data_IF_101039408505
#
_entry.id   IF_101039408505
#
_cell.length_a   1.000
_cell.length_b   1.000
_cell.length_c   1.000
_cell.angle_alpha   90.00
_cell.angle_beta   90.00
_cell.angle_gamma   90.00
#
_symmetry.space_group_name_H-M   'P 1'
#
loop_
_entity.id
_entity.type
_entity.pdbx_description
1 polymer ?
#
# COMPACT_ATOMS: atom_id res chain seq x y z
N UNK A 1 1.88 18.92 0.70
CA UNK A 1 2.60 19.40 2.30
C UNK A 1 4.00 18.81 2.33
N UNK A 2 4.83 19.20 2.82
CA UNK A 2 6.14 18.43 3.22
C UNK A 2 6.02 17.91 4.60
N UNK A 3 6.50 16.96 5.11
CA UNK A 3 6.71 16.57 6.48
C UNK A 3 7.97 17.36 6.72
N UNK A 4 7.81 18.09 7.71
CA UNK A 4 8.58 19.15 8.79
C UNK A 4 9.83 18.27 10.04
N UNK A 5 8.83 17.60 10.44
CA UNK A 5 9.60 16.74 11.80
C UNK A 5 8.36 15.55 11.82
N UNK A 6 8.71 13.96 12.57
CA UNK A 6 7.73 13.30 12.35
C UNK A 6 8.48 12.05 11.81
N UNK A 7 7.36 11.28 12.07
CA UNK A 7 7.64 9.54 11.57
C UNK A 7 6.58 9.39 10.55
N UNK A 8 6.83 8.86 9.49
CA UNK A 8 5.67 8.62 8.48
C UNK A 8 6.05 6.87 8.09
N UNK A 9 4.77 6.20 8.11
CA UNK A 9 5.28 4.80 8.08
C UNK A 9 4.17 4.41 6.59
N UNK A 10 4.80 3.70 6.08
CA UNK A 10 4.19 3.56 4.53
C UNK A 10 3.57 2.24 4.89
N UNK A 11 2.41 1.51 5.21
CA UNK A 11 1.76 0.14 5.00
C UNK A 11 1.21 -0.39 3.68
N UNK A 12 1.91 -1.24 2.79
CA UNK A 12 1.49 -2.23 1.82
C UNK A 12 0.29 -3.19 2.20
N UNK A 13 -0.71 -2.52 1.59
CA UNK A 13 -2.03 -3.92 2.00
C UNK A 13 -1.71 -4.92 0.87
N UNK A 14 -1.92 -6.39 1.64
CA UNK A 14 -1.52 -7.08 0.57
C UNK A 14 -3.02 -8.12 0.83
N UNK A 15 -3.18 -9.07 -0.47
CA UNK A 15 -4.34 -9.53 -1.11
C UNK A 15 -4.42 -10.62 0.31
N UNK A 16 -5.40 -10.97 0.62
CA UNK A 16 -5.77 -11.97 1.40
C UNK A 16 -5.70 -11.25 3.25
N UNK A 17 -5.49 -10.12 2.72
CA UNK A 17 -5.18 -9.41 4.50
C UNK A 17 -3.79 -10.18 4.86
N UNK A 18 -3.08 -10.78 4.01
CA UNK A 18 -1.77 -11.44 4.46
C UNK A 18 -0.58 -10.37 5.35
N UNK A 19 -0.91 -9.05 5.19
CA UNK A 19 -0.11 -8.05 6.07
C UNK A 19 -0.36 -7.56 7.09
N UNK A 20 -1.38 -8.68 7.76
CA UNK A 20 -2.16 -8.26 9.22
C UNK A 20 -2.15 -6.83 9.67
N UNK A 21 -2.88 -5.99 8.86
CA UNK A 21 -2.74 -4.46 8.45
C UNK A 21 -3.20 -4.03 10.21
N UNK A 22 -4.25 -4.50 10.85
CA UNK A 22 -4.80 -4.02 11.99
C UNK A 22 -3.83 -4.34 12.90
N UNK A 23 -3.51 -5.93 12.99
CA UNK A 23 -2.38 -5.60 14.56
C UNK A 23 -1.20 -5.09 14.27
N UNK A 24 -1.00 -4.46 13.26
CA UNK A 24 0.08 -3.85 12.78
C UNK A 24 0.18 -2.14 12.73
N UNK A 25 -1.14 -1.90 12.65
CA UNK A 25 -1.85 -0.57 12.97
C UNK A 25 -1.92 -0.62 14.46
N UNK A 26 -2.52 -1.62 15.30
CA UNK A 26 -2.52 -1.51 16.80
C UNK A 26 -0.63 -1.48 17.27
N UNK A 27 -0.16 -2.19 17.12
CA UNK A 27 1.35 -2.24 17.72
C UNK A 27 1.69 -0.77 17.08
N UNK A 28 1.72 0.16 16.13
CA UNK A 28 1.98 1.44 15.75
C UNK A 28 1.18 2.34 16.91
N UNK A 29 0.10 2.17 17.21
CA UNK A 29 -0.79 2.80 18.52
C UNK A 29 -0.08 2.73 19.47
N UNK A 30 0.09 1.92 19.80
CA UNK A 30 0.18 1.68 21.24
C UNK A 30 1.81 1.46 21.56
N UNK A 31 2.93 1.08 20.47
CA UNK A 31 4.44 1.06 20.55
C UNK A 31 4.73 2.72 20.25
N UNK A 32 4.27 3.41 19.37
CA UNK A 32 5.15 4.54 19.05
C UNK A 32 4.05 5.91 19.04
N UNK A 33 2.82 6.00 18.88
CA UNK A 33 1.86 6.95 18.85
C UNK A 33 0.34 6.99 18.28
N UNK A 34 -0.65 7.37 18.52
CA UNK A 34 -1.21 7.60 17.62
C UNK A 34 -1.38 8.75 16.79
N UNK A 35 -0.42 9.83 16.51
CA UNK A 35 0.13 10.69 15.70
C UNK A 35 0.96 10.23 14.98
N UNK A 36 0.96 8.98 14.75
CA UNK A 36 2.13 8.53 13.46
C UNK A 36 1.57 8.83 12.22
N UNK A 37 2.00 9.46 11.17
CA UNK A 37 0.97 9.57 9.94
C UNK A 37 1.10 8.10 9.21
N UNK A 38 0.43 7.90 8.70
CA UNK A 38 -0.05 5.84 8.01
C UNK A 38 0.02 6.66 6.89
N UNK A 39 0.67 5.56 5.99
CA UNK A 39 -0.09 6.03 4.21
C UNK A 39 0.44 4.61 3.66
N UNK A 40 -1.38 4.63 3.63
CA UNK A 40 -1.74 2.96 3.09
C UNK A 40 -1.68 3.26 1.68
N UNK A 41 -1.18 2.04 1.24
CA UNK A 41 -0.54 1.81 0.21
C UNK A 41 -1.33 0.60 -0.62
N UNK A 42 -2.05 0.88 -2.39
CA UNK A 42 -2.70 0.12 -2.38
C UNK A 42 -2.28 -0.60 -3.74
N UNK A 43 -0.52 -0.59 -3.89
CA UNK A 43 0.29 -0.51 -5.14
C UNK A 43 0.84 -2.45 -5.17
N UNK A 44 0.05 -2.92 -4.65
CA UNK A 44 0.61 -4.41 -4.55
C UNK A 44 0.39 -5.02 -5.85
N UNK A 45 1.22 -5.35 -6.66
CA UNK A 45 0.88 -6.45 -7.50
C UNK A 45 1.94 -7.80 -7.74
N UNK A 46 1.56 -9.34 -7.87
CA UNK A 46 1.97 -10.49 -8.03
C UNK A 46 2.87 -10.21 -9.57
N UNK A 47 4.65 -10.28 -8.99
CA UNK A 47 5.55 -10.44 -9.48
C UNK A 47 6.96 -11.53 -9.40
N UNK A 48 7.44 -12.48 -10.31
CA UNK A 48 7.88 -13.21 -9.85
C UNK A 48 7.43 -14.30 -9.63
N UNK A 49 8.31 -15.56 -8.57
CA UNK A 49 7.37 -16.11 -8.06
C UNK A 49 5.91 -16.31 -7.61
N UNK A 50 5.39 -15.17 -7.05
CA UNK A 50 4.53 -14.58 -6.52
C UNK A 50 3.26 -14.72 -7.49
N UNK A 51 3.86 -14.45 -8.70
CA UNK A 51 2.59 -14.67 -9.50
C UNK A 51 2.80 -16.01 -10.38
N UNK A 52 4.24 -16.71 -10.16
CA UNK A 52 4.32 -17.97 -10.79
C UNK A 52 4.44 -19.13 -10.45
N UNK A 53 4.16 -19.59 -9.02
CA UNK A 53 4.81 -20.47 -8.09
C UNK A 53 3.68 -20.85 -7.04
N UNK A 54 2.77 -21.86 -7.17
CA UNK A 54 1.35 -22.24 -6.49
C UNK A 54 1.84 -22.36 -4.83
N UNK A 55 3.19 -22.53 -4.76
CA UNK A 55 3.33 -22.00 -2.78
C UNK A 55 2.88 -20.81 -2.35
N UNK A 56 3.14 -19.60 -3.43
CA UNK A 56 2.27 -18.20 -3.24
C UNK A 56 0.81 -17.53 -3.58
N UNK A 57 0.10 -18.79 -3.75
CA UNK A 57 -1.08 -18.81 -4.27
C UNK A 57 -2.42 -17.23 -4.08
N UNK A 58 -2.29 -17.24 -2.79
CA UNK A 58 -2.63 -16.31 -1.68
C UNK A 58 -1.92 -14.72 -2.08
N UNK A 59 -0.88 -15.01 -2.43
CA UNK A 59 0.00 -13.67 -2.64
C UNK A 59 -0.40 -13.46 -4.53
N UNK A 60 -0.83 -14.39 -5.16
CA UNK A 60 -0.64 -14.50 -6.76
C UNK A 60 -2.07 -13.42 -7.64
N UNK A 61 -2.32 -12.73 -6.73
CA UNK A 61 -3.66 -11.68 -7.38
C UNK A 61 -3.31 -10.25 -6.75
N UNK A 62 -3.57 -8.98 -7.13
CA UNK A 62 -3.40 -7.95 -6.79
C UNK A 62 -4.95 -7.87 -5.47
N UNK A 63 -4.78 -6.68 -4.60
CA UNK A 63 -5.91 -6.54 -4.06
C UNK A 63 -6.93 -6.10 -4.30
N UNK A 64 -8.37 -6.31 -3.80
CA UNK A 64 -9.61 -6.09 -4.14
C UNK A 64 -9.82 -4.26 -3.38
N UNK A 65 -10.89 -4.01 -4.22
CA UNK A 65 -11.06 -2.63 -3.57
C UNK A 65 -11.82 -2.86 -1.98
N UNK A 66 -12.53 -3.38 -1.75
CA UNK A 66 -12.87 -4.22 -0.09
C UNK A 66 -11.64 -4.26 0.80
N UNK A 67 -10.78 -5.12 0.01
CA UNK A 67 -9.43 -5.24 0.58
C UNK A 67 -8.86 -4.12 1.40
N UNK A 68 -8.88 -3.20 0.70
CA UNK A 68 -8.00 -1.15 0.75
C UNK A 68 -9.16 -1.19 1.67
N UNK A 69 -10.46 -0.68 1.49
CA UNK A 69 -11.59 -0.26 2.36
C UNK A 69 -11.52 -0.60 3.72
N UNK A 70 -11.31 -2.27 4.00
CA UNK A 70 -10.78 -2.91 4.98
C UNK A 70 -9.96 -2.23 5.76
N UNK A 71 -8.85 -1.79 5.14
CA UNK A 71 -7.62 -1.81 5.67
C UNK A 71 -7.83 -0.45 5.79
N UNK A 72 -8.08 0.72 5.58
CA UNK A 72 -8.80 2.47 5.55
C UNK A 72 -9.81 2.15 6.66
N UNK A 73 -10.67 1.17 7.55
CA UNK A 73 -11.73 1.13 7.86
C UNK A 73 -11.01 0.76 9.24
N UNK A 74 -9.54 0.35 9.46
CA UNK A 74 -8.82 -0.08 10.72
C UNK A 74 -8.21 1.61 10.90
N UNK A 75 -8.09 2.19 10.21
CA UNK A 75 -7.29 3.48 10.78
C UNK A 75 -8.52 4.14 11.83
N UNK A 76 -9.55 4.27 11.09
CA UNK A 76 -10.30 5.19 12.00
C UNK A 76 -10.53 4.64 13.27
N UNK A 77 -11.28 3.04 13.45
CA UNK A 77 -11.43 2.33 14.55
C UNK A 77 -10.10 2.42 15.19
N UNK A 78 -8.96 2.37 15.21
CA UNK A 78 -7.84 2.78 15.73
C UNK A 78 -7.96 3.74 16.40
N UNK A 79 -8.28 5.25 15.49
CA UNK A 79 -8.17 6.22 16.18
C UNK A 79 -7.05 6.94 15.82
N UNK A 80 -6.48 6.95 14.41
CA UNK A 80 -4.96 7.26 14.04
C UNK A 80 -5.04 8.79 13.55
N UNK A 81 -4.77 9.50 14.38
CA UNK A 81 -5.20 11.08 13.71
C UNK A 81 -4.04 11.44 12.29
N UNK A 82 -3.09 10.77 12.03
CA UNK A 82 -2.60 11.05 10.93
C UNK A 82 -2.09 10.26 9.21
N UNK A 83 -3.82 10.32 9.36
CA UNK A 83 -3.78 9.20 8.46
C UNK A 83 -3.94 9.33 6.96
N UNK A 84 -2.57 9.14 5.72
CA UNK A 84 -2.97 10.07 4.32
C UNK A 84 -3.41 8.61 3.81
N UNK A 85 -4.90 9.38 3.39
CA UNK A 85 -5.71 8.26 2.59
C UNK A 85 -5.24 8.66 1.16
N UNK A 86 -4.06 7.69 0.51
CA UNK A 86 -4.51 7.82 -1.19
C UNK A 86 -5.83 7.18 -1.97
N UNK A 87 -6.32 7.91 -2.61
CA UNK A 87 -7.06 7.35 -3.76
C UNK A 87 -6.44 6.10 -4.40
N UNK A 88 -7.73 4.87 -4.13
CA UNK A 88 -7.24 3.18 -4.28
C UNK A 88 -7.09 3.75 -5.69
N UNK A 89 -7.78 4.40 -6.69
CA UNK A 89 -7.40 4.42 -8.38
C UNK A 89 -6.03 4.60 -8.96
N UNK A 90 -5.37 4.05 -9.93
CA UNK A 90 -4.48 4.16 -10.65
C UNK A 90 -3.31 3.86 -10.39
N UNK A 91 -2.61 3.75 -8.64
CA UNK A 91 -1.56 4.01 -8.22
C UNK A 91 -0.54 2.33 -8.44
N UNK A 92 -1.52 1.56 -8.47
CA UNK A 92 -0.33 0.41 -9.23
C UNK A 92 -0.37 -0.14 -10.36
N UNK A 93 -1.02 0.91 -11.29
CA UNK A 93 -0.72 1.17 -12.80
C UNK A 93 0.39 2.41 -13.05
N UNK A 94 0.00 3.34 -12.42
CA UNK A 94 0.96 4.30 -12.62
C UNK A 94 2.47 4.25 -11.99
N UNK A 95 2.66 3.71 -11.13
CA UNK A 95 4.23 3.46 -10.38
C UNK A 95 5.19 2.41 -10.94
N UNK A 96 4.49 1.43 -11.58
CA UNK A 96 4.82 0.05 -12.03
C UNK A 96 6.12 -0.06 -13.04
N UNK A 97 7.11 0.07 -13.38
CA UNK A 97 7.89 0.06 -14.32
C UNK A 97 7.36 -1.50 -15.25
N UNK A 98 7.40 -1.34 -16.71
CA UNK A 98 7.43 -2.36 -17.47
C UNK A 98 8.66 -2.67 -18.05
N UNK A 99 8.81 -3.55 -17.13
CA UNK A 99 10.10 -4.37 -17.00
C UNK A 99 10.27 -5.55 -18.49
N UNK A 100 9.67 -5.25 -19.23
CA UNK A 100 9.93 -5.85 -20.85
C UNK A 100 10.43 -4.36 -21.54
N UNK A 101 10.32 -3.31 -20.97
CA UNK A 101 10.87 -2.58 -21.69
C UNK A 101 12.11 -1.94 -20.89
N UNK A 102 13.42 -1.69 -21.50
CA UNK A 102 14.99 -1.34 -20.80
C UNK A 102 14.48 0.16 -21.30
N UNK A 103 14.24 0.74 -22.00
CA UNK A 103 14.53 2.16 -22.88
C UNK A 103 13.34 2.98 -22.20
N UNK A 104 12.11 2.55 -22.45
CA UNK A 104 11.16 3.29 -21.68
C UNK A 104 9.96 2.78 -20.38
N UNK A 105 10.67 2.33 -19.30
CA UNK A 105 10.07 1.38 -18.00
C UNK A 105 9.05 2.28 -17.81
N UNK A 106 8.97 3.38 -17.88
CA UNK A 106 7.36 3.99 -17.19
C UNK A 106 7.39 5.33 -18.42
N UNK A 107 6.50 4.45 -19.21
CA UNK A 107 5.33 4.78 -20.50
C UNK A 107 4.71 5.93 -20.07
N UNK A 108 3.57 5.94 -19.31
CA UNK A 108 2.72 7.10 -18.43
C UNK A 108 3.78 8.39 -18.25
N UNK A 109 3.82 9.28 -18.92
CA UNK A 109 5.07 10.58 -18.43
C UNK A 109 3.74 11.85 -18.59
N UNK A 110 2.31 10.99 -17.76
CA UNK A 110 1.63 12.93 -17.78
C UNK A 110 1.98 13.09 -16.70
N UNK A 111 3.04 13.29 -15.92
CA UNK A 111 2.99 13.99 -14.74
C UNK A 111 4.51 14.47 -15.19
N UNK A 112 4.62 14.98 -16.13
CA UNK A 112 6.54 15.30 -16.84
C UNK A 112 5.69 16.55 -17.10
N UNK A 113 4.88 17.48 -17.40
CA UNK A 113 4.14 18.80 -18.26
C UNK A 113 3.96 19.26 -16.67
#
# INVERSE_FOLDING_TARGET
>A
GLLQRGLVIRLLVLPNDLANVHESLEWIRDTLSPRVAVSMMAQYYATNRAATDERYTLLSRRITESEYFRALSALDELGMEEGWMQEYDGAAHYYRPDFNDRNTPFKDIRDFE
#
